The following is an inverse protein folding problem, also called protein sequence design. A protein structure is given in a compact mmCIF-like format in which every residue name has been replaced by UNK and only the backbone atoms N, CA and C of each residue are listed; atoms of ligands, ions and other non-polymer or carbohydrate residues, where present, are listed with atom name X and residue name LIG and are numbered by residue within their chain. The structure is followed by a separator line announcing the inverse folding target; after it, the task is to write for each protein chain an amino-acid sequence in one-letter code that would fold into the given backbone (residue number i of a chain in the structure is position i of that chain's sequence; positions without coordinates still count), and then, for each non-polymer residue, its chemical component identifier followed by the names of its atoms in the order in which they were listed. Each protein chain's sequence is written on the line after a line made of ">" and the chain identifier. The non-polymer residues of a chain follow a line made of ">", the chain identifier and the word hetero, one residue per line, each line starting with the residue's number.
data_IF_935479353683
#
_entry.id   IF_935479353683
#
_cell.length_a   1.000
_cell.length_b   1.000
_cell.length_c   1.000
_cell.angle_alpha   90.00
_cell.angle_beta   90.00
_cell.angle_gamma   90.00
#
_symmetry.space_group_name_H-M   'P 1'
#
loop_
_entity.id
_entity.type
_entity.pdbx_description
1 polymer ?
#
# COMPACT_ATOMS: atom_id res chain seq x y z
N UNK A 1 -10.16 0.47 -1.74
CA UNK A 1 -9.78 -0.98 -1.23
C UNK A 1 -8.68 -0.73 0.02
N UNK A 2 -8.32 -0.78 1.35
CA UNK A 2 -7.53 -0.28 1.85
C UNK A 2 -6.55 -1.74 2.42
N UNK A 3 -5.46 -1.80 1.35
CA UNK A 3 -5.45 -3.52 1.23
C UNK A 3 -4.04 -3.07 2.10
N UNK A 4 -3.63 -3.60 2.98
CA UNK A 4 -2.50 -3.36 3.52
C UNK A 4 -1.66 -4.71 3.22
N UNK A 5 -0.71 -4.53 3.11
CA UNK A 5 0.68 -6.01 2.90
C UNK A 5 1.82 -5.23 2.17
N UNK A 6 3.04 -6.54 2.76
CA UNK A 6 4.21 -6.09 2.66
C UNK A 6 4.85 -6.84 1.11
N UNK A 7 6.03 -6.62 0.81
CA UNK A 7 6.35 -6.73 -0.78
C UNK A 7 7.00 -8.08 -0.47
N UNK A 8 7.00 -8.16 -2.03
CA UNK A 8 8.37 -8.97 -2.75
C UNK A 8 8.83 -10.52 -2.70
N UNK A 9 8.45 -11.27 -3.14
CA UNK A 9 9.08 -12.98 -3.72
C UNK A 9 7.92 -14.11 -3.19
N UNK A 10 8.34 -14.83 -3.99
CA UNK A 10 7.32 -16.27 -3.16
C UNK A 10 6.81 -16.65 -1.87
N UNK A 11 5.55 -15.31 -1.38
CA UNK A 11 5.57 -15.50 0.07
C UNK A 11 4.53 -16.06 0.66
N UNK A 12 3.35 -16.31 -0.10
CA UNK A 12 1.81 -16.55 0.00
C UNK A 12 1.89 -17.53 1.49
N UNK A 13 2.75 -18.49 1.68
CA UNK A 13 3.02 -20.05 2.24
C UNK A 13 3.54 -19.63 4.10
N UNK A 14 4.62 -18.58 4.07
CA UNK A 14 4.62 -18.60 5.48
C UNK A 14 3.70 -17.53 6.23
N UNK A 15 2.74 -17.56 6.55
CA UNK A 15 1.80 -17.09 7.99
C UNK A 15 1.67 -16.03 8.01
N UNK A 16 1.75 -15.24 7.42
CA UNK A 16 1.62 -13.51 7.62
C UNK A 16 0.19 -13.53 7.70
N UNK A 17 -0.38 -12.41 8.61
CA UNK A 17 -1.19 -12.48 8.62
C UNK A 17 -2.03 -11.29 7.97
N UNK A 18 -2.62 -10.45 7.33
CA UNK A 18 -3.38 -9.38 7.00
C UNK A 18 -4.70 -9.42 7.39
N UNK A 19 -4.74 -7.69 7.55
CA UNK A 19 -6.08 -6.81 8.03
C UNK A 19 -6.56 -6.21 6.61
N UNK A 20 -7.80 -6.82 6.07
CA UNK A 20 -8.08 -5.45 4.69
C UNK A 20 -9.17 -4.45 5.81
N UNK A 21 -9.47 -3.53 5.43
CA UNK A 21 -9.80 -2.25 5.69
C UNK A 21 -10.42 -1.58 4.80
N UNK A 22 -12.16 -1.54 4.79
CA UNK A 22 -12.87 -0.59 3.83
C UNK A 22 -12.27 0.97 4.26
N UNK A 23 -12.67 1.66 3.21
CA UNK A 23 -12.20 3.52 3.09
C UNK A 23 -13.55 3.28 2.57
N UNK A 24 -14.98 3.02 2.12
CA UNK A 24 -15.77 3.21 1.21
C UNK A 24 -17.16 1.87 1.35
N UNK A 25 -18.12 2.01 0.74
CA UNK A 25 -18.98 1.14 1.07
C UNK A 25 -18.35 -0.26 0.33
N UNK A 26 -18.24 -1.20 1.03
CA UNK A 26 -17.98 -2.66 0.53
C UNK A 26 -18.63 -3.04 -0.43
N UNK A 27 -18.79 -2.93 -1.84
CA UNK A 27 -19.58 -3.46 -3.52
C UNK A 27 -18.86 -5.16 -3.27
N UNK A 28 -19.68 -6.34 -2.92
CA UNK A 28 -18.80 -7.37 -2.59
C UNK A 28 -19.17 -7.98 -4.40
N UNK A 29 -17.67 -8.31 -4.92
CA UNK A 29 -17.74 -9.17 -6.28
C UNK A 29 -16.95 -10.31 -6.62
N UNK A 30 -16.31 -10.90 -7.63
CA UNK A 30 -15.30 -11.86 -7.78
C UNK A 30 -14.14 -12.34 -7.04
N UNK A 31 -13.60 -10.84 -6.46
CA UNK A 31 -12.27 -10.61 -6.38
C UNK A 31 -12.15 -10.19 -4.55
N UNK A 32 -13.60 -9.95 -3.85
CA UNK A 32 -13.76 -9.71 -2.66
C UNK A 32 -13.95 -11.06 -1.76
N UNK A 33 -14.06 -12.13 -2.32
CA UNK A 33 -14.10 -13.43 -1.89
C UNK A 33 -12.54 -14.17 -1.80
N UNK A 34 -11.72 -13.79 -2.54
CA UNK A 34 -10.22 -14.09 -2.68
C UNK A 34 -9.42 -13.50 -2.31
N UNK A 35 -9.84 -12.40 -1.49
CA UNK A 35 -9.04 -11.04 0.00
C UNK A 35 -9.62 -11.47 1.27
N UNK A 36 -11.18 -11.87 1.49
CA UNK A 36 -11.56 -12.50 2.88
C UNK A 36 -11.01 -14.21 3.15
N UNK A 37 -10.54 -14.50 1.96
CA UNK A 37 -9.85 -16.09 2.32
C UNK A 37 -8.55 -15.84 2.68
N UNK A 38 -8.52 -14.75 2.88
CA UNK A 38 -6.66 -14.67 2.91
C UNK A 38 -6.64 -13.88 3.95
N UNK A 39 -7.42 -12.56 4.31
CA UNK A 39 -7.53 -11.64 5.60
C UNK A 39 -8.37 -12.57 6.65
N UNK A 40 -6.99 -11.91 7.57
CA UNK A 40 -7.61 -12.40 8.96
C UNK A 40 -8.88 -12.02 9.43
N UNK A 41 -9.22 -10.84 8.84
CA UNK A 41 -9.84 -9.81 9.64
C UNK A 41 -10.42 -9.02 8.16
N UNK A 42 -12.28 -9.01 7.78
CA UNK A 42 -12.11 -7.53 7.29
C UNK A 42 -13.55 -6.76 7.93
N UNK A 43 -12.30 -5.03 8.13
CA UNK A 43 -13.09 -3.85 8.51
C UNK A 43 -13.70 -3.32 7.62
N UNK A 44 -15.06 -2.85 8.01
CA UNK A 44 -16.24 -2.12 7.14
C UNK A 44 -16.48 -0.79 8.40
N UNK A 45 -16.58 0.06 7.48
CA UNK A 45 -17.16 1.86 8.17
C UNK A 45 -18.54 0.96 8.52
N UNK A 46 -18.94 1.33 10.24
CA UNK A 46 -19.91 1.24 10.35
C UNK A 46 -21.14 2.68 10.33
N UNK A 47 -20.47 3.43 10.35
CA UNK A 47 -21.26 5.27 10.38
C UNK A 47 -20.42 5.96 8.85
N UNK A 48 -21.54 6.27 8.49
CA UNK A 48 -21.34 7.55 7.07
C UNK A 48 -22.08 8.67 7.23
N UNK A 49 -21.17 9.64 6.84
CA UNK A 49 -22.34 11.00 6.97
C UNK A 49 -21.96 11.39 5.25
N UNK A 50 -23.31 11.50 4.80
CA UNK A 50 -23.59 12.08 3.29
C UNK A 50 -22.78 11.40 2.47
N UNK A 51 -22.88 9.99 2.56
CA UNK A 51 -22.56 8.33 1.61
C UNK A 51 -20.84 8.33 2.33
N UNK A 52 -19.86 9.18 3.08
CA UNK A 52 -18.66 8.98 3.32
C UNK A 52 -18.37 8.42 4.24
N UNK A 53 -17.40 7.21 4.59
CA UNK A 53 -17.15 6.78 5.81
C UNK A 53 -16.46 7.99 6.77
N UNK A 54 -16.23 7.64 8.28
CA UNK A 54 -16.19 8.26 9.00
C UNK A 54 -14.69 8.20 9.45
N UNK A 55 -13.72 8.96 8.89
CA UNK A 55 -11.77 8.49 9.05
C UNK A 55 -11.52 8.67 10.76
N UNK A 56 -12.36 8.98 11.52
CA UNK A 56 -11.59 8.67 12.97
C UNK A 56 -12.38 7.18 13.46
N UNK A 57 -13.39 6.75 13.02
CA UNK A 57 -13.18 5.81 13.34
C UNK A 57 -12.49 4.68 12.51
N UNK A 58 -12.36 4.68 11.27
CA UNK A 58 -11.17 3.67 10.50
C UNK A 58 -9.94 3.53 11.02
N UNK A 59 -9.52 5.03 11.48
CA UNK A 59 -8.37 5.18 12.01
C UNK A 59 -8.08 4.32 13.23
N UNK A 60 -9.28 4.60 14.44
CA UNK A 60 -9.02 3.84 15.74
C UNK A 60 -9.26 2.21 15.71
N UNK A 61 -9.97 2.00 14.70
CA UNK A 61 -9.77 0.49 14.12
C UNK A 61 -8.53 0.11 14.00
N UNK A 62 -7.74 0.98 13.11
CA UNK A 62 -6.13 0.36 12.59
C UNK A 62 -5.43 0.62 13.72
N UNK A 63 -5.22 1.42 14.47
CA UNK A 63 -4.78 1.49 15.67
C UNK A 63 -4.91 0.76 16.87
N UNK A 64 -6.20 0.04 17.12
CA UNK A 64 -6.52 -0.80 17.48
C UNK A 64 -6.17 -2.23 17.62
N UNK A 65 -6.03 -2.52 16.36
CA UNK A 65 -5.43 -3.96 15.64
C UNK A 65 -3.96 -3.77 15.85
N UNK A 66 -3.26 -2.55 16.02
CA UNK A 66 -1.44 -2.36 16.17
C UNK A 66 -0.83 -3.12 15.31
N UNK A 67 -1.53 -2.76 13.96
CA UNK A 67 -0.36 -2.97 12.85
C UNK A 67 1.33 -2.57 12.59
N UNK A 68 1.57 -2.84 12.31
CA UNK A 68 3.17 -3.03 12.44
C UNK A 68 3.69 -2.27 11.14
N UNK A 69 2.37 -2.46 10.09
CA UNK A 69 2.64 -1.66 8.49
C UNK A 69 1.19 -1.47 8.21
N UNK A 70 1.05 -0.06 7.61
CA UNK A 70 -0.38 -0.05 6.86
C UNK A 70 0.48 0.11 5.61
N UNK A 71 -0.50 -0.42 4.50
CA UNK A 71 -0.27 -0.13 3.43
C UNK A 71 -1.60 0.50 2.62
N UNK A 72 -1.65 1.34 1.28
CA UNK A 72 -3.10 1.89 0.96
C UNK A 72 -2.71 1.43 -0.77
N UNK A 73 -3.47 0.65 -1.15
CA UNK A 73 -2.96 0.71 -2.56
C UNK A 73 -3.84 1.37 -3.45
N UNK A 74 -5.06 2.63 -2.72
CA UNK A 74 -5.60 3.54 -3.81
C UNK A 74 -4.88 4.81 -3.83
N UNK A 75 -4.04 5.36 -2.74
CA UNK A 75 -3.02 6.65 -2.73
C UNK A 75 -4.37 7.48 -2.74
N UNK A 76 -3.99 8.46 -4.28
CA UNK A 76 -4.80 9.96 -4.34
C UNK A 76 -5.95 9.34 -4.57
N UNK A 77 -6.09 8.35 -5.06
CA UNK A 77 -7.47 7.84 -5.91
C UNK A 77 -8.94 8.17 -4.99
N UNK A 78 -8.22 7.47 -3.81
CA UNK A 78 -9.34 7.58 -2.39
C UNK A 78 -9.13 8.34 -2.01
N UNK A 79 -9.72 9.88 -1.54
CA UNK A 79 -9.56 10.86 -0.67
C UNK A 79 -9.43 10.31 1.10
N UNK A 80 -10.37 9.61 1.32
CA UNK A 80 -10.36 9.07 2.63
C UNK A 80 -9.17 8.17 3.29
N UNK A 81 -8.39 7.41 2.37
CA UNK A 81 -7.06 6.91 2.49
C UNK A 81 -5.89 8.05 2.74
N UNK A 82 -5.89 8.67 2.26
CA UNK A 82 -5.30 10.18 2.40
C UNK A 82 -5.43 10.39 3.67
N UNK A 83 -6.68 11.04 4.45
CA UNK A 83 -6.84 11.50 5.87
C UNK A 83 -6.75 10.51 6.86
N UNK A 84 -7.05 9.42 6.27
CA UNK A 84 -5.93 8.13 7.18
C UNK A 84 -4.99 7.94 7.47
N UNK A 85 -3.76 8.14 6.29
CA UNK A 85 -2.75 8.12 6.18
C UNK A 85 -1.98 9.31 6.66
N UNK A 86 -2.62 10.55 6.92
CA UNK A 86 -2.76 11.64 7.52
C UNK A 86 -2.00 11.37 8.94
N UNK A 87 -3.03 10.88 9.69
CA UNK A 87 -3.30 10.50 11.10
C UNK A 87 -1.71 9.50 11.38
N UNK A 88 -1.29 8.87 10.42
CA UNK A 88 -0.20 8.48 10.85
C UNK A 88 -0.24 6.79 12.09
N UNK A 89 -1.34 5.83 11.44
CA UNK A 89 -2.19 5.37 12.47
C UNK A 89 -1.32 3.47 12.82
N UNK A 90 -0.31 3.56 11.80
CA UNK A 90 0.57 2.90 12.25
C UNK A 90 2.02 3.49 12.09
N UNK A 91 2.88 2.43 12.96
CA UNK A 91 4.53 2.71 12.53
C UNK A 91 4.86 3.26 10.92
N UNK A 92 4.80 2.32 10.58
CA UNK A 92 5.04 2.35 8.74
C UNK A 92 3.34 2.37 7.65
N UNK A 93 3.68 3.81 7.61
CA UNK A 93 2.62 4.14 6.76
C UNK A 93 2.81 4.29 4.94
N UNK A 94 2.36 3.72 4.21
CA UNK A 94 2.97 3.27 2.75
C UNK A 94 1.83 3.43 1.95
N UNK A 95 1.79 4.36 0.78
CA UNK A 95 1.31 4.45 -0.03
C UNK A 95 1.37 3.72 -1.44
N UNK A 96 0.63 3.14 -2.58
CA UNK A 96 1.07 2.35 -3.49
C UNK A 96 -0.05 2.27 -4.36
N UNK A 97 0.25 2.01 -5.29
CA UNK A 97 -0.16 2.02 -6.94
C UNK A 97 -1.40 2.59 -7.43
N UNK A 98 -1.96 2.80 -6.51
CA UNK A 98 -3.55 3.57 -7.20
C UNK A 98 -3.31 5.20 -7.77
N UNK A 99 -2.22 5.92 -7.75
CA UNK A 99 -2.14 6.52 -8.41
C UNK A 99 -0.18 7.06 -7.80
N UNK A 100 -0.16 8.57 -7.98
CA UNK A 100 1.20 9.12 -7.10
C UNK A 100 0.62 9.14 -6.01
N UNK A 101 2.28 9.22 -5.08
CA UNK A 101 2.30 9.58 -3.70
C UNK A 101 1.50 11.11 -3.13
N UNK A 102 1.10 10.83 -1.57
CA UNK A 102 -0.06 11.79 -1.21
C UNK A 102 0.33 13.27 -1.22
N UNK A 103 1.84 13.00 -1.13
CA UNK A 103 2.33 14.66 -0.80
C UNK A 103 1.95 15.46 0.91
N UNK A 104 1.70 14.46 1.97
CA UNK A 104 1.74 14.80 3.32
C UNK A 104 2.24 14.59 4.56
N UNK A 105 3.45 14.22 4.54
CA UNK A 105 4.16 13.89 5.31
C UNK A 105 5.64 13.00 5.21
N UNK A 106 7.02 13.50 5.33
CA UNK A 106 8.23 12.88 5.58
C UNK A 106 8.05 11.37 5.97
N UNK A 107 6.97 11.64 6.85
CA UNK A 107 7.39 10.34 7.80
C UNK A 107 6.60 8.68 7.27
N UNK A 108 5.63 9.44 6.08
CA UNK A 108 5.01 8.33 5.24
C UNK A 108 6.06 7.87 4.09
N UNK A 109 5.73 6.51 3.44
CA UNK A 109 6.28 6.22 2.49
C UNK A 109 5.78 5.81 1.07
N UNK A 110 6.51 6.33 0.11
CA UNK A 110 5.77 5.86 -1.72
C UNK A 110 6.09 4.44 -1.97
N UNK A 111 5.84 3.12 -2.15
CA UNK A 111 6.02 2.06 -3.00
C UNK A 111 6.41 2.95 -4.50
N UNK A 112 7.57 2.66 -4.92
CA UNK A 112 7.75 2.72 -6.09
C UNK A 112 9.19 1.61 -6.84
N UNK A 113 9.91 2.04 -7.45
CA UNK A 113 10.91 1.45 -8.84
C UNK A 113 11.92 2.25 -9.35
N UNK A 114 12.72 1.83 -9.20
CA UNK A 114 13.80 2.38 -10.12
C UNK A 114 13.82 2.90 -11.29
N UNK A 115 12.82 2.18 -11.82
CA UNK A 115 13.02 2.36 -13.11
C UNK A 115 11.74 3.88 -13.73
N UNK A 116 10.73 3.56 -12.64
CA UNK A 116 9.93 5.24 -12.55
C UNK A 116 10.79 6.03 -11.44
N UNK A 117 10.83 6.03 -10.70
CA UNK A 117 11.40 6.79 -9.99
C UNK A 117 13.20 6.57 -9.96
N UNK A 118 13.52 7.00 -11.05
CA UNK A 118 15.37 6.84 -10.87
C UNK A 118 15.52 8.14 -9.36
N UNK A 119 17.17 7.68 -9.43
CA UNK A 119 18.19 8.92 -8.47
C UNK A 119 17.72 10.01 -8.67
N UNK A 120 17.34 10.36 -7.46
CA UNK A 120 17.13 12.22 -7.65
C UNK A 120 16.26 12.70 -7.81
N UNK A 121 14.93 11.51 -7.91
CA UNK A 121 13.76 11.79 -7.37
C UNK A 121 12.93 12.54 -6.81
N UNK A 122 13.86 12.02 -5.34
CA UNK A 122 13.60 12.27 -3.92
C UNK A 122 13.20 13.93 -3.76
N UNK A 123 13.51 14.71 -4.23
CA UNK A 123 13.06 16.44 -4.19
C UNK A 123 11.95 16.65 -4.37
N UNK A 124 11.46 15.74 -5.60
CA UNK A 124 9.98 16.37 -5.90
C UNK A 124 8.83 15.23 -5.12
N UNK A 125 9.40 14.72 -3.70
CA UNK A 125 8.88 14.05 -2.57
C UNK A 125 8.44 14.57 -1.47
N UNK A 126 7.64 14.39 -1.12
CA UNK A 126 7.92 14.68 0.96
C UNK A 126 7.76 13.28 1.09
N UNK A 127 7.11 11.83 0.82
CA UNK A 127 7.65 11.22 1.22
C UNK A 127 9.03 10.37 1.13
N UNK A 128 9.04 9.54 1.96
CA UNK A 128 10.12 8.31 1.76
C UNK A 128 10.17 7.28 0.54
N UNK A 129 10.72 7.52 -0.39
CA UNK A 129 10.60 6.59 -1.59
C UNK A 129 11.55 5.47 -0.98
N UNK A 130 10.80 4.58 -1.40
CA UNK A 130 11.07 2.78 -1.20
C UNK A 130 10.89 2.22 -2.63
N UNK A 131 11.89 1.80 -3.22
CA UNK A 131 11.93 1.22 -4.01
C UNK A 131 12.61 0.09 -4.70
N UNK A 132 11.23 -0.62 -4.77
CA UNK A 132 11.71 -2.44 -5.47
C UNK A 132 12.63 -2.21 -7.04
N UNK A 133 13.35 -3.60 -6.96
CA UNK A 133 14.55 -3.63 -6.81
C UNK A 133 14.10 -3.87 -9.13
N UNK A 134 13.04 -4.05 -8.73
CA UNK A 134 12.59 -4.49 -10.30
C UNK A 134 11.60 -3.70 -10.25
N UNK A 135 9.93 -4.09 -10.57
CA UNK A 135 9.16 -3.40 -10.45
C UNK A 135 8.11 -2.95 -9.46
N UNK A 136 7.35 -2.09 -9.40
CA UNK A 136 6.82 -1.59 -8.20
C UNK A 136 5.58 -2.34 -8.30
N UNK A 137 4.97 -2.89 -9.66
CA UNK A 137 3.58 -2.92 -10.24
C UNK A 137 3.32 -4.18 -9.81
N UNK A 138 1.99 -4.99 -9.18
CA UNK A 138 1.63 -6.49 -9.14
C UNK A 138 0.70 -6.31 -9.85
N UNK A 139 0.60 -7.06 -10.77
CA UNK A 139 -0.77 -7.87 -11.25
C UNK A 139 -0.70 -9.38 -11.39
N UNK A 140 -1.70 -9.94 -11.30
CA UNK A 140 -1.88 -11.55 -11.55
C UNK A 140 -1.74 -11.79 -13.35
N UNK A 141 -1.24 -13.25 -13.20
CA UNK A 141 -1.47 -13.90 -14.78
C UNK A 141 -0.25 -13.60 -15.53
N UNK A 142 0.51 -12.60 -14.87
CA UNK A 142 2.31 -12.24 -15.96
C UNK A 142 3.28 -13.75 -15.30
N UNK A 143 3.58 -14.37 -16.02
CA UNK A 143 5.20 -15.47 -15.77
C UNK A 143 5.91 -14.33 -15.39
N UNK A 144 6.76 -15.09 -14.62
CA UNK A 144 8.10 -13.98 -14.48
C UNK A 144 9.07 -14.19 -15.09
N UNK A 145 8.49 -14.98 -16.07
CA UNK A 145 9.48 -15.12 -17.30
C UNK A 145 9.05 -13.81 -18.21
N UNK A 146 8.29 -13.43 -18.29
CA UNK A 146 7.76 -11.69 -19.29
C UNK A 146 8.11 -10.72 -18.61
N UNK A 147 9.12 -10.47 -17.35
CA UNK A 147 9.37 -9.71 -17.06
C UNK A 147 10.48 -9.25 -17.44
N UNK A 148 10.91 -8.14 -18.41
CA UNK A 148 11.78 -8.06 -19.06
C UNK A 148 13.43 -7.67 -18.54
N UNK A 149 13.96 -8.20 -18.57
CA UNK A 149 15.44 -8.59 -17.77
C UNK A 149 15.83 -7.48 -18.14
N UNK A 150 15.88 -6.48 -17.96
CA UNK A 150 16.70 -5.06 -17.93
C UNK A 150 18.03 -5.50 -17.75
N UNK A 151 19.23 -5.71 -18.44
CA UNK A 151 20.34 -5.94 -18.41
C UNK A 151 21.47 -5.10 -17.06
N UNK A 152 20.97 -5.97 -16.01
CA UNK A 152 22.18 -5.46 -14.63
C UNK A 152 23.36 -4.60 -15.44
N UNK A 153 23.20 -3.81 -15.25
CA UNK A 153 24.30 -3.14 -14.94
C UNK A 153 24.94 -2.77 -13.91
N UNK A 154 25.87 -3.03 -13.10
CA UNK A 154 26.18 -3.01 -11.87
C UNK A 154 26.47 -1.58 -11.11
N UNK A 155 25.38 -1.69 -10.05
CA UNK A 155 25.62 -1.00 -9.25
C UNK A 155 25.85 -1.53 -7.53
N UNK A 156 27.34 -1.57 -7.61
CA UNK A 156 28.07 -1.55 -6.14
C UNK A 156 27.90 -0.16 -5.38
N UNK A 157 26.99 0.50 -4.29
CA UNK A 157 26.25 0.93 -3.70
C UNK A 157 25.82 1.43 -2.97
N UNK A 158 26.14 0.38 -1.75
CA UNK A 158 25.23 0.99 -0.36
C UNK A 158 26.21 1.90 0.51
N UNK A 159 25.69 2.97 0.79
CA UNK A 159 26.35 3.57 1.78
C UNK A 159 25.96 2.81 2.93
N UNK A 160 26.67 2.90 4.62
CA UNK A 160 26.61 2.64 5.71
C UNK A 160 25.00 2.74 6.23
#
# INVERSE_FOLDING_TARGET
>A
MVQCGYCGGNWLTRGQKFISYCSGRLHRDDRTQQFEQVAKKLYEPSRYSDGVPQVPDIVQAIQGDQLDVLLDPDALSVPTNVEVLCQRPAPVCISWLGFDAPQISSQNYFLCDWQTHPQGREQYYIEQLVRMPDTFVAISGLSNSLLIRLPCGGLTGFPP
#
